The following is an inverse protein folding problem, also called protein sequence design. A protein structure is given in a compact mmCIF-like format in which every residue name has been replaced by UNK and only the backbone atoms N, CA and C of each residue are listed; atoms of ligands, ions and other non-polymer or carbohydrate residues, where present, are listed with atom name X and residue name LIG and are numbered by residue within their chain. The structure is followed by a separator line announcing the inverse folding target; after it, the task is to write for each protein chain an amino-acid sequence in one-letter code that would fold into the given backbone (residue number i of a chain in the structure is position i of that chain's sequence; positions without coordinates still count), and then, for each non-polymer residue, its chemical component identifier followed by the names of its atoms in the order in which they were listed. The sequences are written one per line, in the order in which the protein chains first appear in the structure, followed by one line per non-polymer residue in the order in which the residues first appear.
data_IF_298831849077
#
_entry.id   IF_298831849077
#
_cell.length_a   1.000
_cell.length_b   1.000
_cell.length_c   1.000
_cell.angle_alpha   90.00
_cell.angle_beta   90.00
_cell.angle_gamma   90.00
#
_symmetry.space_group_name_H-M   'P 1'
#
loop_
_entity.id
_entity.type
_entity.pdbx_description
1 polymer ?
#
# COMPACT_ATOMS: atom_id res chain seq x y z
N UNK A 1 15.11 30.60 4.14
CA UNK A 1 15.93 31.01 2.73
C UNK A 1 15.34 31.02 1.59
N UNK A 2 14.06 31.07 1.56
CA UNK A 2 13.49 31.23 -0.12
C UNK A 2 13.56 30.03 -0.94
N UNK A 3 13.96 28.92 -0.42
CA UNK A 3 13.92 27.92 -1.62
C UNK A 3 12.60 27.00 -1.68
N UNK A 4 12.70 26.70 -3.53
CA UNK A 4 11.40 26.38 -3.30
C UNK A 4 11.79 24.59 -3.38
N UNK A 5 12.42 24.55 -3.78
CA UNK A 5 12.40 22.48 -3.25
C UNK A 5 13.18 22.89 -1.47
N UNK A 6 12.20 21.76 -0.39
CA UNK A 6 12.38 21.65 0.56
C UNK A 6 14.02 21.11 1.12
N UNK A 7 14.86 21.92 1.79
CA UNK A 7 16.24 21.44 1.98
C UNK A 7 15.87 20.37 2.66
N UNK A 8 17.65 19.84 2.25
CA UNK A 8 17.97 18.27 3.31
C UNK A 8 18.38 18.59 4.40
N UNK A 9 17.88 17.93 5.62
CA UNK A 9 18.58 18.60 7.13
C UNK A 9 19.85 17.30 7.20
N UNK A 10 20.77 16.80 6.42
CA UNK A 10 21.52 15.55 6.92
C UNK A 10 21.92 15.49 8.43
N UNK A 11 21.75 15.37 8.73
CA UNK A 11 21.78 15.68 10.34
C UNK A 11 21.05 14.49 11.18
N UNK A 12 21.68 14.13 12.36
CA UNK A 12 21.32 13.39 13.43
C UNK A 12 21.28 14.06 14.50
N UNK A 13 21.51 14.98 14.73
CA UNK A 13 20.99 15.46 16.52
C UNK A 13 21.73 17.37 15.98
N UNK A 14 20.92 17.94 16.73
CA UNK A 14 20.96 19.41 16.69
C UNK A 14 21.19 20.10 18.18
N UNK A 15 21.41 21.53 18.19
CA UNK A 15 22.49 22.32 19.19
C UNK A 15 21.34 22.72 19.51
N UNK A 16 21.17 22.85 21.36
CA UNK A 16 19.91 23.99 22.01
C UNK A 16 20.91 25.06 22.47
N UNK A 17 19.87 26.13 22.02
CA UNK A 17 20.59 27.40 22.77
C UNK A 17 21.11 27.22 24.48
N UNK A 18 20.62 26.61 25.26
CA UNK A 18 20.77 26.62 26.67
C UNK A 18 20.20 25.38 27.20
N UNK A 19 20.21 25.08 28.84
CA UNK A 19 19.35 24.04 29.49
C UNK A 19 18.03 24.30 29.23
N UNK A 20 16.86 23.45 28.72
CA UNK A 20 15.68 23.53 29.01
C UNK A 20 14.84 24.91 27.75
N UNK A 21 16.12 24.82 26.75
CA UNK A 21 15.94 25.88 25.33
C UNK A 21 16.25 24.73 24.38
N UNK A 22 14.95 24.11 23.47
CA UNK A 22 15.15 23.97 22.10
C UNK A 22 14.31 24.42 21.04
N UNK A 23 15.45 24.27 20.11
CA UNK A 23 14.80 24.80 18.51
C UNK A 23 13.54 23.83 17.71
N UNK A 24 13.11 22.79 18.65
CA UNK A 24 12.11 22.48 18.05
C UNK A 24 12.78 20.93 17.82
N UNK A 25 14.08 21.02 17.55
CA UNK A 25 14.78 19.60 17.12
C UNK A 25 15.86 19.07 17.79
N UNK A 26 15.58 17.87 18.22
CA UNK A 26 16.88 17.18 19.19
C UNK A 26 17.48 16.03 18.58
N UNK A 27 16.54 15.40 17.91
CA UNK A 27 17.51 14.14 17.28
C UNK A 27 16.56 13.35 16.20
N UNK A 28 17.12 13.40 14.62
CA UNK A 28 16.51 12.70 13.78
C UNK A 28 15.95 11.66 13.70
N UNK A 29 16.26 10.29 14.70
CA UNK A 29 15.41 9.61 14.93
C UNK A 29 14.09 10.24 15.37
N UNK A 30 13.78 10.84 16.46
CA UNK A 30 12.71 11.76 16.99
C UNK A 30 11.82 12.63 15.61
N UNK A 31 12.88 13.50 15.40
CA UNK A 31 12.25 14.75 14.49
C UNK A 31 13.09 15.10 13.77
N UNK A 32 13.12 15.46 12.11
CA UNK A 32 14.08 15.74 11.24
C UNK A 32 13.51 16.38 10.22
N UNK A 33 13.68 18.09 9.83
CA UNK A 33 12.79 18.81 9.57
C UNK A 33 12.48 18.50 7.84
N UNK A 34 13.33 17.55 7.10
CA UNK A 34 13.04 17.05 6.17
C UNK A 34 11.64 16.09 5.79
N UNK A 35 12.23 15.10 6.77
CA UNK A 35 11.12 14.24 7.00
C UNK A 35 9.48 14.80 7.66
N UNK A 36 9.43 15.80 8.21
CA UNK A 36 8.56 16.24 8.96
C UNK A 36 7.96 17.03 7.60
N UNK A 37 8.43 17.73 6.89
CA UNK A 37 7.79 18.35 5.76
C UNK A 37 7.09 17.18 4.58
N UNK A 38 7.59 15.97 4.94
CA UNK A 38 7.31 15.16 4.03
C UNK A 38 5.81 14.24 4.86
N UNK A 39 5.88 14.42 6.06
CA UNK A 39 4.81 13.50 7.05
C UNK A 39 3.54 14.88 6.70
N UNK A 40 3.81 15.84 6.84
CA UNK A 40 2.82 16.86 6.66
C UNK A 40 2.29 17.20 4.96
N UNK A 41 3.05 16.63 4.41
CA UNK A 41 2.11 16.27 2.92
C UNK A 41 1.21 15.49 3.01
N UNK A 42 2.06 14.15 3.52
CA UNK A 42 1.37 13.27 2.91
C UNK A 42 -0.01 12.80 3.72
N UNK A 43 0.05 13.29 5.01
CA UNK A 43 -1.33 14.07 6.39
C UNK A 43 -2.15 14.69 5.20
N UNK A 44 -1.31 15.64 4.70
CA UNK A 44 -2.68 16.63 3.84
C UNK A 44 -3.54 16.09 2.59
N UNK A 45 -2.52 15.22 2.20
CA UNK A 45 -2.92 14.37 0.74
C UNK A 45 -3.89 13.63 0.97
N UNK A 46 -4.00 12.77 2.20
CA UNK A 46 -4.61 12.05 2.56
C UNK A 46 -5.78 12.40 3.70
N UNK A 47 -6.19 13.79 3.39
CA UNK A 47 -7.31 14.58 4.60
C UNK A 47 -6.84 13.77 6.28
N UNK A 48 -5.86 13.77 6.39
CA UNK A 48 -5.43 13.19 7.85
C UNK A 48 -5.04 14.35 8.52
N UNK A 49 -5.27 13.64 10.30
CA UNK A 49 -4.67 14.61 11.24
C UNK A 49 -2.93 14.90 11.16
N UNK A 50 -2.30 13.78 11.09
CA UNK A 50 -1.10 13.23 11.02
C UNK A 50 -0.54 12.09 10.35
N UNK A 51 0.59 12.24 10.00
CA UNK A 51 1.10 11.25 9.34
C UNK A 51 2.91 10.75 9.77
N UNK A 52 3.11 9.83 9.83
CA UNK A 52 4.61 8.81 10.27
C UNK A 52 5.01 8.69 8.73
N UNK A 53 6.47 9.22 8.80
CA UNK A 53 7.04 8.53 7.30
C UNK A 53 8.53 7.70 8.10
N UNK A 54 8.23 5.91 7.80
CA UNK A 54 9.08 4.97 7.71
C UNK A 54 9.60 4.50 6.84
N UNK A 55 11.05 4.14 6.89
CA UNK A 55 12.25 3.42 6.13
C UNK A 55 11.67 2.07 5.25
N UNK A 56 10.35 1.72 5.07
CA UNK A 56 9.61 0.92 4.37
C UNK A 56 8.46 0.92 4.60
N UNK A 57 7.36 -0.07 3.62
CA UNK A 57 5.97 0.28 4.10
C UNK A 57 6.04 -1.37 5.21
N UNK A 58 6.84 -2.47 5.19
CA UNK A 58 6.88 -3.15 6.18
C UNK A 58 7.30 -2.56 7.53
N UNK A 59 7.95 -2.06 7.64
CA UNK A 59 8.23 -0.30 8.68
C UNK A 59 7.31 0.09 9.34
N UNK A 60 6.11 0.62 8.59
CA UNK A 60 5.11 1.24 8.65
C UNK A 60 3.69 -0.16 9.45
N UNK A 61 3.90 -0.79 8.78
CA UNK A 61 3.25 -2.10 9.33
C UNK A 61 3.26 -2.49 10.23
N UNK A 62 4.50 -2.97 10.55
CA UNK A 62 5.00 -3.38 11.94
C UNK A 62 5.15 -2.62 12.63
N UNK A 63 5.45 -1.16 12.96
CA UNK A 63 4.80 -0.37 13.78
C UNK A 63 3.47 -0.18 14.47
N UNK A 64 2.71 -0.30 13.56
CA UNK A 64 1.59 -0.22 13.72
C UNK A 64 0.69 -1.51 14.10
N UNK A 65 1.49 -2.98 14.28
CA UNK A 65 1.07 -3.80 14.81
C UNK A 65 1.57 -3.71 16.25
N UNK A 66 2.37 -2.74 17.09
CA UNK A 66 2.78 -3.23 18.11
C UNK A 66 1.67 -1.55 18.74
N UNK A 67 0.70 -1.55 18.36
CA UNK A 67 -0.71 -0.90 19.34
C UNK A 67 -1.55 -1.92 19.85
N UNK A 68 -1.45 -3.36 18.99
CA UNK A 68 -2.20 -4.41 19.45
C UNK A 68 -1.58 -5.12 20.65
N UNK A 69 -2.05 -5.70 21.78
CA UNK A 69 -1.59 -6.52 22.72
C UNK A 69 -1.62 -8.11 22.42
N UNK A 70 -0.62 -9.05 23.15
CA UNK A 70 -1.11 -9.95 22.99
C UNK A 70 -3.17 -10.91 23.35
N UNK A 71 -3.27 -11.58 22.83
CA UNK A 71 -5.25 -12.14 22.90
C UNK A 71 -5.49 -10.93 21.78
N UNK A 72 -5.37 -9.85 21.41
CA UNK A 72 -6.23 -9.06 20.27
C UNK A 72 -6.05 -9.78 19.04
N UNK A 73 -7.68 -9.41 18.67
CA UNK A 73 -7.86 -10.48 17.29
C UNK A 73 -7.69 -9.57 16.45
N UNK A 74 -7.64 -9.47 14.96
CA UNK A 74 -7.68 -8.59 13.55
C UNK A 74 -8.48 -9.54 12.58
N UNK A 75 -9.23 -8.90 12.11
CA UNK A 75 -9.63 -9.23 10.63
C UNK A 75 -8.90 -8.99 9.73
N UNK A 76 -8.89 -9.65 8.79
CA UNK A 76 -8.30 -9.39 7.45
C UNK A 76 -8.10 -10.11 6.31
N UNK A 77 -8.29 -8.96 5.20
CA UNK A 77 -8.10 -9.96 3.40
C UNK A 77 -7.32 -10.97 3.20
N UNK A 78 -7.59 -12.06 3.01
CA UNK A 78 -7.14 -13.09 2.12
C UNK A 78 -5.99 -12.46 1.30
N UNK A 79 -6.24 -11.69 0.44
CA UNK A 79 -5.24 -11.39 -0.74
C UNK A 79 -5.18 -10.11 -0.46
N UNK A 80 -3.74 -10.53 0.56
CA UNK A 80 -2.69 -9.00 0.51
C UNK A 80 -1.35 -9.13 -0.01
N UNK A 81 -0.97 -8.25 0.41
CA UNK A 81 0.49 -8.48 0.08
C UNK A 81 1.24 -9.38 0.69
N UNK A 82 2.04 -10.24 0.07
CA UNK A 82 3.28 -11.25 0.47
C UNK A 82 4.08 -10.83 1.87
N UNK A 83 4.62 -9.76 2.05
CA UNK A 83 5.22 -9.35 2.83
C UNK A 83 4.67 -9.03 4.61
N UNK A 84 3.03 -8.85 4.00
CA UNK A 84 2.20 -8.56 5.20
C UNK A 84 1.91 -9.88 6.05
N UNK A 85 1.46 -10.58 4.92
CA UNK A 85 1.18 -12.47 4.99
C UNK A 85 1.96 -12.89 6.26
N UNK A 86 3.29 -12.54 5.75
CA UNK A 86 4.67 -13.21 6.67
C UNK A 86 4.98 -12.61 7.87
N UNK A 87 4.73 -11.45 7.64
CA UNK A 87 4.54 -10.87 9.14
C UNK A 87 3.44 -11.24 9.96
N UNK A 88 2.08 -11.38 10.02
CA UNK A 88 1.17 -12.22 10.26
C UNK A 88 0.78 -13.54 11.21
N UNK A 89 2.14 -13.86 10.16
CA UNK A 89 1.90 -15.67 10.31
C UNK A 89 3.18 -15.82 11.53
N UNK A 90 4.46 -15.23 11.04
CA UNK A 90 5.77 -15.20 12.02
C UNK A 90 6.22 -14.39 12.72
N UNK A 91 5.77 -13.67 12.71
CA UNK A 91 5.67 -12.22 14.03
C UNK A 91 4.40 -12.22 14.72
N UNK A 92 3.80 -11.77 14.52
CA UNK A 92 2.37 -11.25 15.27
C UNK A 92 1.63 -12.28 15.82
N UNK A 93 1.59 -13.76 15.41
CA UNK A 93 1.17 -14.80 15.79
C UNK A 93 1.71 -14.89 16.85
N UNK A 94 3.34 -15.40 16.99
CA UNK A 94 4.23 -15.29 17.34
C UNK A 94 3.89 -14.65 19.22
N UNK A 95 4.19 -13.64 19.09
CA UNK A 95 3.43 -12.00 19.92
C UNK A 95 2.10 -12.42 20.15
N UNK A 96 1.55 -13.14 20.00
CA UNK A 96 0.01 -13.47 20.89
C UNK A 96 -1.25 -12.91 20.28
N UNK A 97 -0.90 -12.24 18.76
CA UNK A 97 -1.97 -11.42 17.87
C UNK A 97 -2.46 -12.89 16.98
N UNK A 98 -4.14 -12.19 17.12
CA UNK A 98 -5.17 -13.82 16.33
C UNK A 98 -5.13 -12.58 15.23
N UNK A 99 -5.19 -13.54 14.29
CA UNK A 99 -5.73 -13.49 13.11
C UNK A 99 -6.79 -14.12 12.18
N UNK A 100 -8.17 -13.71 11.70
CA UNK A 100 -9.15 -14.37 10.65
C UNK A 100 -8.42 -13.83 9.48
N UNK A 101 -7.94 -14.31 8.77
CA UNK A 101 -7.37 -14.18 7.05
C UNK A 101 -9.06 -14.79 6.40
N UNK A 102 -9.93 -13.45 5.64
CA UNK A 102 -11.50 -13.70 4.80
C UNK A 102 -11.10 -13.49 3.65
N UNK A 103 -11.51 -13.65 2.43
CA UNK A 103 -11.90 -13.32 1.11
C UNK A 103 -13.47 -12.28 1.38
N UNK A 104 -13.28 -10.98 1.51
CA UNK A 104 -14.13 -10.52 1.80
C UNK A 104 -15.49 -10.12 0.54
N UNK A 105 -14.84 -11.19 -0.75
CA UNK A 105 -15.63 -11.13 -1.98
C UNK A 105 -16.82 -12.09 -1.62
N UNK A 106 -16.33 -12.69 -0.83
CA UNK A 106 -17.05 -14.32 -0.64
C UNK A 106 -17.76 -14.16 0.59
N UNK A 107 -17.21 -13.87 1.91
CA UNK A 107 -17.42 -14.34 3.16
C UNK A 107 -17.94 -12.88 3.72
N UNK A 108 -18.62 -12.82 4.87
CA UNK A 108 -18.93 -11.40 5.63
C UNK A 108 -18.25 -11.26 6.99
N UNK A 109 -17.70 -10.15 6.90
CA UNK A 109 -16.57 -10.50 8.12
C UNK A 109 -17.40 -10.14 9.06
N UNK A 110 -18.37 -10.12 9.29
CA UNK A 110 -19.19 -9.98 10.60
C UNK A 110 -18.88 -11.35 11.78
N UNK A 111 -19.24 -13.00 10.51
CA UNK A 111 -19.05 -13.79 10.81
C UNK A 111 -17.98 -13.86 11.56
N UNK A 112 -16.88 -13.40 11.46
CA UNK A 112 -15.49 -13.58 11.97
C UNK A 112 -15.44 -12.39 13.24
N UNK A 113 -15.82 -11.65 13.54
CA UNK A 113 -16.01 -10.91 15.08
C UNK A 113 -16.11 -11.78 15.91
N UNK A 114 -15.38 -11.30 16.73
CA UNK A 114 -14.97 -12.08 18.77
C UNK A 114 -14.87 -10.92 19.12
N UNK A 115 -15.34 -11.46 20.73
CA UNK A 115 -14.79 -10.40 21.75
C UNK A 115 -13.91 -9.53 21.82
N UNK A 116 -12.62 -10.63 21.79
CA UNK A 116 -11.09 -9.90 21.68
C UNK A 116 -10.81 -9.21 20.06
N UNK A 117 -11.85 -8.99 19.16
CA UNK A 117 -11.39 -7.96 17.89
C UNK A 117 -11.09 -6.82 18.04
N UNK A 118 -9.84 -6.52 17.44
CA UNK A 118 -10.06 -4.93 17.54
C UNK A 118 -9.71 -4.33 16.08
N UNK A 119 -10.00 -4.83 15.26
CA UNK A 119 -9.57 -4.17 13.78
C UNK A 119 -9.75 -5.11 12.89
N UNK A 120 -10.51 -4.29 11.40
CA UNK A 120 -10.54 -4.89 10.41
C UNK A 120 -9.18 -4.54 9.80
N UNK A 121 -8.25 -5.41 8.81
CA UNK A 121 -7.24 -5.02 7.90
C UNK A 121 -7.44 -5.38 6.36
N UNK A 122 -7.38 -4.14 5.82
CA UNK A 122 -7.69 -4.61 4.24
C UNK A 122 -7.20 -4.06 3.31
N UNK A 123 -6.39 -4.23 2.35
CA UNK A 123 -5.97 -3.85 0.99
C UNK A 123 -6.91 -3.61 -0.11
N UNK A 124 -6.91 -2.45 -0.64
CA UNK A 124 -8.05 -2.02 -1.60
C UNK A 124 -7.57 -1.20 -2.90
N UNK A 125 -7.63 -2.07 -4.09
CA UNK A 125 -7.71 -3.55 -4.79
C UNK A 125 -6.50 -3.94 -3.82
N UNK A 126 -6.67 -5.28 -4.14
CA UNK A 126 -6.11 -6.49 -3.40
C UNK A 126 -4.90 -6.42 -4.46
N UNK A 127 -3.16 -7.46 -3.68
CA UNK A 127 -2.62 -7.62 -4.42
C UNK A 127 -2.49 -9.20 -4.46
N UNK A 128 -2.37 -10.21 -5.17
CA UNK A 128 -2.15 -9.34 -6.84
C UNK A 128 -3.66 -9.51 -7.56
N UNK A 129 -4.61 -10.09 -7.06
CA UNK A 129 -5.87 -10.74 -7.95
C UNK A 129 -6.62 -8.88 -8.03
N UNK A 130 -6.60 -7.93 -7.47
CA UNK A 130 -6.85 -6.78 -7.70
C UNK A 130 -8.57 -6.75 -7.21
N UNK A 131 -8.99 -6.82 -6.59
CA UNK A 131 -10.38 -6.89 -5.80
C UNK A 131 -10.37 -5.96 -5.01
N UNK A 132 -11.52 -5.69 -5.39
CA UNK A 132 -12.10 -4.45 -4.94
C UNK A 132 -13.03 -4.11 -3.39
N UNK A 133 -12.79 -4.00 -2.29
CA UNK A 133 -13.22 -3.63 -1.36
C UNK A 133 -14.22 -2.77 -0.78
N UNK A 134 -15.39 -2.57 -0.66
CA UNK A 134 -16.66 -1.77 -0.24
C UNK A 134 -16.11 -0.88 0.79
N UNK A 135 -15.05 0.07 1.05
CA UNK A 135 -14.41 0.92 2.17
C UNK A 135 -15.38 1.16 2.88
N UNK A 136 -16.98 1.53 2.83
CA UNK A 136 -17.86 2.20 2.98
C UNK A 136 -18.33 1.14 3.92
N UNK A 137 -18.83 0.37 3.43
CA UNK A 137 -19.69 -1.14 4.09
C UNK A 137 -18.42 -1.51 4.86
N UNK A 138 -17.46 -1.76 5.12
CA UNK A 138 -16.35 -2.47 5.63
C UNK A 138 -16.11 -0.84 6.92
N UNK A 139 -16.27 -0.25 6.83
CA UNK A 139 -16.24 1.13 8.03
C UNK A 139 -17.73 0.82 9.04
N UNK A 140 -18.57 1.09 8.10
CA UNK A 140 -20.03 0.84 9.03
C UNK A 140 -20.21 -0.39 9.51
N UNK A 141 -19.70 -1.62 9.55
CA UNK A 141 -19.33 -2.61 10.06
C UNK A 141 -18.10 -2.41 11.35
N UNK A 142 -17.50 -1.79 11.33
CA UNK A 142 -16.23 -1.57 11.80
C UNK A 142 -16.96 -0.64 13.18
N UNK A 143 -17.54 0.13 12.82
CA UNK A 143 -18.13 1.28 13.82
C UNK A 143 -19.28 0.82 14.54
N UNK A 144 -20.00 -0.10 13.84
CA UNK A 144 -21.53 -1.14 14.69
C UNK A 144 -20.64 -1.89 15.88
N UNK A 145 -19.18 -2.51 15.67
CA UNK A 145 -18.76 -3.09 16.38
C UNK A 145 -16.86 -2.92 17.49
N UNK A 146 -17.05 -1.26 17.07
CA UNK A 146 -16.27 -0.37 17.70
C UNK A 146 -15.02 -0.96 17.63
N UNK A 147 -14.73 -1.37 16.15
CA UNK A 147 -13.38 -1.47 15.89
C UNK A 147 -12.47 -0.88 14.74
N UNK A 148 -11.13 -1.01 14.55
CA UNK A 148 -10.34 -0.17 13.83
C UNK A 148 -11.04 -0.45 12.69
N UNK A 149 -10.67 0.66 11.62
CA UNK A 149 -10.48 0.47 10.08
C UNK A 149 -9.15 0.47 9.65
N UNK A 150 -8.65 -0.30 9.13
CA UNK A 150 -7.26 -0.30 8.30
C UNK A 150 -7.29 -0.46 6.92
N UNK A 151 -7.03 0.53 6.35
CA UNK A 151 -6.70 0.76 4.73
C UNK A 151 -5.38 1.14 4.37
N UNK A 152 -4.97 -0.13 3.82
CA UNK A 152 -4.04 0.22 2.93
C UNK A 152 -4.04 0.50 1.53
N UNK A 153 -3.76 1.99 1.22
CA UNK A 153 -3.96 2.87 -0.09
C UNK A 153 -3.00 2.92 -0.63
N UNK A 154 -2.25 1.87 -1.00
CA UNK A 154 -1.06 1.56 -1.45
C UNK A 154 -0.89 2.16 -3.15
N UNK A 155 -2.21 1.54 -4.15
CA UNK A 155 -2.40 0.85 -5.41
C UNK A 155 -3.11 2.42 -5.74
N UNK A 156 -4.15 2.98 -5.08
CA UNK A 156 -4.57 4.18 -5.91
C UNK A 156 -4.53 5.27 -5.44
N UNK A 157 -3.88 5.18 -3.80
CA UNK A 157 -2.85 6.48 -3.70
C UNK A 157 -3.76 7.61 -3.33
N UNK A 158 -3.72 8.67 -2.92
CA UNK A 158 -4.48 9.74 -2.11
C UNK A 158 -4.59 10.60 -3.53
N UNK A 159 -4.11 9.99 -4.88
CA UNK A 159 -4.78 10.87 -5.63
C UNK A 159 -6.34 10.44 -6.39
N UNK A 160 -6.26 8.94 -6.30
CA UNK A 160 -7.29 8.13 -6.91
C UNK A 160 -8.61 8.16 -5.87
N UNK A 161 -8.00 7.94 -4.38
CA UNK A 161 -8.84 6.95 -3.17
C UNK A 161 -8.15 7.91 -2.13
N UNK A 162 -9.80 8.14 -0.97
CA UNK A 162 -9.41 8.61 0.15
C UNK A 162 -10.03 8.00 1.25
N UNK A 163 -9.46 7.03 1.73
CA UNK A 163 -10.29 6.05 2.91
C UNK A 163 -10.70 6.62 4.25
N UNK A 164 -10.20 8.20 4.58
CA UNK A 164 -10.44 8.45 5.53
C UNK A 164 -12.11 9.34 5.19
N UNK A 165 -12.15 9.34 3.96
CA UNK A 165 -13.67 10.18 3.53
C UNK A 165 -14.56 9.02 3.08
N UNK A 166 -14.15 7.55 3.94
CA UNK A 166 -15.09 6.89 3.27
C UNK A 166 -15.09 5.90 4.63
N UNK A 167 -14.89 6.09 5.62
CA UNK A 167 -14.20 6.16 7.77
C UNK A 167 -13.61 4.97 7.80
N UNK A 168 -12.33 5.31 7.08
CA UNK A 168 -11.01 4.73 7.56
C UNK A 168 -10.92 5.19 8.84
N UNK A 169 -10.06 4.56 10.01
CA UNK A 169 -9.51 4.96 11.08
C UNK A 169 -7.78 5.01 10.58
N UNK A 170 -7.42 4.18 10.22
CA UNK A 170 -5.62 4.50 9.79
C UNK A 170 -5.75 4.23 8.43
N UNK A 171 -4.55 4.85 7.81
CA UNK A 171 -4.07 4.49 6.06
C UNK A 171 -2.49 4.08 6.24
N UNK A 172 -2.55 2.87 5.47
CA UNK A 172 -1.15 2.67 5.02
C UNK A 172 -0.89 3.23 3.84
N UNK A 173 0.35 3.27 3.82
CA UNK A 173 1.10 2.89 2.67
C UNK A 173 2.35 2.36 2.30
N UNK A 174 2.87 1.87 1.32
CA UNK A 174 4.51 1.93 1.07
C UNK A 174 4.59 2.82 -0.04
N UNK A 175 5.06 3.83 0.60
CA UNK A 175 5.52 4.67 -0.34
C UNK A 175 6.68 4.76 -0.78
N UNK A 176 7.32 3.26 -1.40
CA UNK A 176 8.13 2.92 -2.28
C UNK A 176 7.49 3.52 -3.53
N UNK A 177 6.06 2.91 -3.56
CA UNK A 177 5.54 2.73 -5.38
C UNK A 177 5.01 4.15 -5.54
N UNK A 178 3.74 4.57 -5.78
CA UNK A 178 3.11 5.67 -6.38
C UNK A 178 3.84 6.90 -5.86
N UNK A 179 3.67 7.22 -4.13
CA UNK A 179 4.16 8.36 -3.63
C UNK A 179 5.24 8.76 -4.14
N UNK A 180 6.39 7.96 -4.05
CA UNK A 180 7.73 8.43 -4.34
C UNK A 180 8.02 8.24 -6.40
N UNK A 181 7.39 6.97 -7.03
CA UNK A 181 7.06 6.77 -8.35
C UNK A 181 8.65 6.55 -9.14
N UNK A 182 9.56 6.62 -8.84
CA UNK A 182 10.47 6.66 -9.30
C UNK A 182 11.80 5.31 -9.46
N UNK A 183 11.62 3.99 -8.88
CA UNK A 183 12.17 3.27 -7.83
C UNK A 183 13.71 3.24 -7.65
N UNK A 184 13.73 4.65 -6.60
CA UNK A 184 14.76 4.98 -6.49
C UNK A 184 14.91 4.74 -4.97
N UNK A 185 14.00 4.39 -3.62
CA UNK A 185 13.88 4.59 -2.74
C UNK A 185 12.88 3.69 -1.80
N UNK A 186 13.35 3.62 -0.83
CA UNK A 186 11.96 2.61 -0.26
C UNK A 186 11.43 3.87 0.96
N UNK A 187 10.07 3.80 1.30
CA UNK A 187 9.26 4.14 2.13
C UNK A 187 8.11 3.89 2.46
N UNK A 188 7.66 3.89 3.48
CA UNK A 188 6.33 3.50 4.04
C UNK A 188 6.05 4.50 5.10
N UNK A 189 4.05 4.41 5.20
CA UNK A 189 3.13 5.50 5.99
C UNK A 189 2.62 5.14 6.43
N UNK A 190 2.21 5.59 7.68
CA UNK A 190 1.29 5.64 8.74
C UNK A 190 0.12 6.81 8.64
N UNK A 191 -0.82 7.20 8.01
CA UNK A 191 -1.64 8.13 8.22
C UNK A 191 -3.17 8.00 9.35
N UNK A 192 -3.02 9.02 9.99
CA UNK A 192 -3.91 8.79 11.37
C UNK A 192 -5.17 10.09 11.46
N UNK A 193 -6.09 9.81 11.81
CA UNK A 193 -7.29 11.10 12.05
C UNK A 193 -7.52 11.45 13.49
N UNK A 194 -6.65 11.16 14.39
CA UNK A 194 -7.23 11.54 15.92
C UNK A 194 -5.67 11.31 16.64
N UNK A 195 -5.63 12.35 17.45
CA UNK A 195 -4.77 12.54 18.70
C UNK A 195 -4.35 11.44 18.92
N UNK A 196 -4.93 10.69 19.80
CA UNK A 196 -4.68 9.59 20.48
C UNK A 196 -3.97 8.52 19.96
N UNK A 197 -4.24 8.31 18.25
CA UNK A 197 -3.49 7.15 17.20
C UNK A 197 -1.94 8.22 17.00
N UNK A 198 -1.85 9.20 17.19
CA UNK A 198 -0.88 9.98 16.78
C UNK A 198 0.13 10.06 17.83
N UNK A 199 -0.22 10.38 18.81
CA UNK A 199 0.46 10.30 20.32
C UNK A 199 1.08 9.12 20.05
N UNK A 200 0.36 7.72 20.35
CA UNK A 200 0.77 6.54 20.25
C UNK A 200 1.30 5.67 19.41
N UNK A 201 1.51 6.06 17.77
CA UNK A 201 2.65 5.25 17.22
C UNK A 201 3.93 6.65 17.17
N UNK A 202 3.49 7.78 17.31
CA UNK A 202 4.77 8.78 17.56
C UNK A 202 5.81 8.44 18.58
N UNK A 203 5.13 7.91 19.94
CA UNK A 203 5.99 6.93 20.96
C UNK A 203 6.37 6.01 20.05
N UNK A 204 5.66 4.95 19.22
CA UNK A 204 6.67 3.87 18.61
C UNK A 204 7.63 3.89 17.94
N UNK A 205 7.45 4.78 17.04
CA UNK A 205 8.44 5.19 16.21
C UNK A 205 9.79 5.52 16.48
N UNK A 206 9.89 6.67 17.31
CA UNK A 206 11.03 7.26 18.23
C UNK A 206 11.48 5.88 19.07
N UNK A 207 10.81 4.94 19.74
CA UNK A 207 11.39 3.82 20.31
C UNK A 207 11.94 3.09 19.16
N UNK A 208 11.11 2.43 19.13
CA UNK A 208 11.81 1.33 17.79
C UNK A 208 13.08 1.96 16.42
N UNK A 209 12.56 2.77 16.54
CA UNK A 209 13.86 3.72 15.31
C UNK A 209 13.78 3.51 13.93
N UNK A 210 12.42 2.81 13.71
CA UNK A 210 12.13 2.63 12.35
C UNK A 210 11.53 3.81 10.94
N UNK A 211 12.37 5.80 11.56
CA UNK A 211 12.26 6.29 10.81
C UNK A 211 12.84 6.69 9.71
N UNK A 212 11.89 7.17 8.24
CA UNK A 212 12.39 7.56 7.28
C UNK A 212 14.01 8.28 6.93
N UNK A 213 14.46 7.98 6.55
CA UNK A 213 15.87 9.00 6.68
C UNK A 213 15.61 10.14 5.80
N UNK A 214 16.36 11.31 6.11
CA UNK A 214 16.24 12.93 5.37
C UNK A 214 16.37 12.94 3.99
N UNK A 215 17.62 12.10 3.36
CA UNK A 215 17.59 12.23 1.69
C UNK A 215 16.52 11.21 0.88
N UNK A 216 15.98 10.05 1.91
CA UNK A 216 15.12 9.44 1.25
C UNK A 216 13.69 10.20 1.44
N UNK A 217 13.09 10.63 2.47
CA UNK A 217 12.13 11.85 2.40
C UNK A 217 12.52 12.67 1.18
N UNK A 218 13.30 12.87 0.97
CA UNK A 218 13.71 14.21 -0.07
C UNK A 218 13.54 13.53 -1.50
N UNK A 219 13.75 12.54 -1.79
CA UNK A 219 13.15 11.95 -2.94
C UNK A 219 11.58 11.69 -2.84
N UNK A 220 11.32 11.10 -2.11
CA UNK A 220 9.81 10.82 -1.84
C UNK A 220 8.54 12.57 -1.65
N UNK A 221 9.51 13.44 -1.32
CA UNK A 221 9.29 14.77 -1.51
C UNK A 221 9.40 15.35 -3.01
N UNK A 222 9.88 14.95 -3.85
CA UNK A 222 10.51 15.17 -4.98
C UNK A 222 9.47 14.44 -6.16
N UNK A 223 9.17 12.92 -5.99
CA UNK A 223 8.26 11.84 -5.91
C UNK A 223 6.58 12.52 -6.62
N UNK A 224 6.29 12.55 -5.52
CA UNK A 224 4.92 13.66 -5.23
C UNK A 224 4.33 14.32 -5.77
N UNK A 225 5.57 15.53 -5.94
CA UNK A 225 5.00 16.76 -6.92
C UNK A 225 4.50 16.38 -8.34
N UNK A 226 5.01 15.51 -8.92
CA UNK A 226 4.31 14.75 -9.97
C UNK A 226 3.30 13.70 -9.81
N UNK A 227 2.68 13.20 -8.86
CA UNK A 227 2.00 12.03 -8.59
C UNK A 227 0.69 12.37 -9.71
N UNK A 228 -0.10 13.15 -9.53
CA UNK A 228 -1.27 13.31 -10.92
C UNK A 228 -1.18 13.13 -11.84
N UNK A 229 -0.08 13.75 -12.46
CA UNK A 229 0.58 13.43 -14.00
C UNK A 229 1.08 11.59 -14.01
N UNK A 230 1.56 11.19 -13.44
CA UNK A 230 1.92 9.61 -13.27
C UNK A 230 0.80 9.29 -12.89
N UNK A 231 -0.23 9.21 -12.30
CA UNK A 231 -1.15 8.19 -12.08
C UNK A 231 -2.30 8.25 -13.29
N UNK A 232 -2.57 9.60 -13.68
CA UNK A 232 -3.55 9.84 -14.97
C UNK A 232 -2.75 9.01 -16.00
N UNK A 233 -1.43 9.27 -16.63
CA UNK A 233 -1.01 8.67 -17.51
C UNK A 233 -0.77 7.18 -17.29
N UNK A 234 -0.24 6.21 -16.12
CA UNK A 234 -0.39 5.39 -15.75
C UNK A 234 -1.57 4.02 -16.19
N UNK A 235 -2.71 4.92 -15.65
CA UNK A 235 -4.08 4.65 -16.12
C UNK A 235 -4.49 4.58 -17.28
N UNK A 236 -4.20 5.35 -18.09
CA UNK A 236 -4.50 5.71 -19.41
C UNK A 236 -3.69 3.89 -20.24
N UNK A 237 -2.33 4.29 -19.82
CA UNK A 237 -1.56 2.77 -20.42
C UNK A 237 -2.18 1.45 -20.32
N UNK A 238 -2.32 1.45 -18.36
CA UNK A 238 -3.11 -0.18 -17.97
C UNK A 238 -4.52 -0.19 -18.58
N UNK A 239 -5.26 1.13 -19.18
CA UNK A 239 -6.51 0.77 -19.39
C UNK A 239 -6.47 -0.27 -20.91
N UNK A 240 -5.55 0.71 -21.71
CA UNK A 240 -4.87 0.21 -22.94
C UNK A 240 -4.35 -0.90 -23.34
N UNK A 241 -3.80 -0.96 -22.66
CA UNK A 241 -3.13 -2.82 -22.10
C UNK A 241 -4.16 -3.55 -21.52
N UNK A 242 -5.19 -3.77 -20.85
CA UNK A 242 -6.28 -4.56 -20.42
C UNK A 242 -6.85 -4.49 -21.90
N UNK A 243 -7.63 -3.17 -22.50
CA UNK A 243 -8.15 -3.79 -23.68
C UNK A 243 -7.71 -4.79 -24.66
N UNK A 244 -6.64 -4.64 -24.96
CA UNK A 244 -5.72 -5.11 -25.54
C UNK A 244 -5.68 -6.99 -25.20
N UNK A 245 -5.24 -7.50 -24.05
CA UNK A 245 -5.03 -8.56 -23.32
C UNK A 245 -6.73 -9.26 -23.53
N UNK A 246 -7.84 -8.48 -23.56
CA UNK A 246 -9.67 -8.90 -23.01
C UNK A 246 -9.92 -9.14 -24.19
N UNK A 247 -8.82 -9.14 -25.84
CA UNK A 247 -9.16 -9.54 -27.35
C UNK A 247 -7.93 -11.02 -27.61
N UNK A 248 -7.14 -11.22 -26.64
CA UNK A 248 -5.91 -12.07 -27.11
C UNK A 248 -6.61 -13.58 -26.25
N UNK A 249 -6.82 -14.46 -27.73
CA UNK A 249 -7.15 -16.13 -27.16
C UNK A 249 -6.50 -17.13 -25.88
N UNK A 250 -5.51 -16.11 -25.84
CA UNK A 250 -4.06 -16.99 -25.30
C UNK A 250 -4.12 -16.69 -23.80
N UNK A 251 -4.71 -15.32 -23.17
CA UNK A 251 -4.84 -14.99 -22.25
C UNK A 251 -6.73 -15.23 -21.34
N UNK A 252 -6.32 -15.87 -20.86
CA UNK A 252 -8.06 -17.14 -20.05
C UNK A 252 -8.87 -15.91 -19.26
N UNK A 253 -7.95 -14.69 -18.18
CA UNK A 253 -8.26 -14.15 -17.34
C UNK A 253 -8.11 -13.02 -17.60
N UNK A 254 -8.47 -11.43 -17.47
CA UNK A 254 -7.59 -9.93 -16.88
C UNK A 254 -8.69 -9.84 -15.56
N UNK A 255 -8.09 -9.03 -14.69
CA UNK A 255 -8.19 -8.63 -13.61
C UNK A 255 -7.81 -6.89 -13.31
N UNK A 256 -8.89 -6.24 -13.27
CA UNK A 256 -8.53 -4.65 -13.40
C UNK A 256 -9.68 -4.17 -12.49
N UNK A 257 -9.67 -3.01 -11.96
CA UNK A 257 -10.90 -2.73 -11.09
C UNK A 257 -11.59 -1.87 -12.14
N UNK A 258 -11.16 -1.52 -13.58
CA UNK A 258 -12.10 -0.55 -14.56
C UNK A 258 -12.51 -1.75 -15.43
N UNK A 259 -12.70 -2.77 -15.42
CA UNK A 259 -13.37 -3.34 -16.28
C UNK A 259 -14.76 -3.54 -16.26
N UNK A 260 -15.69 -2.84 -17.13
CA UNK A 260 -17.03 -2.47 -17.16
C UNK A 260 -17.78 -3.91 -16.87
N UNK A 261 -19.24 -3.37 -15.71
CA UNK A 261 -20.12 -4.82 -15.47
C UNK A 261 -19.59 -5.67 -14.66
N UNK A 262 -18.39 -5.23 -13.95
CA UNK A 262 -17.98 -6.50 -12.63
C UNK A 262 -18.48 -5.83 -11.33
N UNK A 263 -18.42 -6.38 -10.28
CA UNK A 263 -18.66 -6.10 -9.15
C UNK A 263 -17.94 -4.57 -8.53
N UNK A 264 -16.31 -5.28 -8.45
CA UNK A 264 -14.66 -4.16 -8.69
C UNK A 264 -15.26 -2.79 -9.30
N UNK A 265 -15.63 -2.78 -10.84
CA UNK A 265 -15.70 -1.82 -11.10
C UNK A 265 -17.20 -0.74 -10.21
N UNK A 266 -17.96 -1.42 -10.04
CA UNK A 266 -19.10 -0.56 -9.13
C UNK A 266 -18.77 -0.24 -8.30
N UNK A 267 -17.77 -1.04 -7.29
CA UNK A 267 -17.46 -0.27 -5.85
C UNK A 267 -15.77 0.32 -6.35
N UNK A 268 -15.00 0.43 -6.87
CA UNK A 268 -14.03 1.60 -7.59
C UNK A 268 -14.58 2.58 -7.93
N UNK A 269 -15.81 2.46 -8.56
CA UNK A 269 -16.21 3.68 -9.21
C UNK A 269 -16.84 4.68 -8.05
N UNK A 270 -17.73 4.02 -7.06
CA UNK A 270 -18.40 4.51 -6.17
C UNK A 270 -17.03 5.73 -4.62
N UNK A 271 -15.76 4.49 -4.96
CA UNK A 271 -15.20 5.28 -3.48
C UNK A 271 -13.98 5.62 -4.23
N UNK A 272 -13.69 5.76 -5.40
CA UNK A 272 -12.53 6.45 -5.96
C UNK A 272 -12.64 6.80 -7.40
N UNK A 273 -11.68 8.29 -7.81
CA UNK A 273 -11.94 8.81 -9.07
C UNK A 273 -10.99 8.27 -10.47
N UNK A 274 -10.39 7.23 -10.19
CA UNK A 274 -9.86 6.26 -10.68
C UNK A 274 -9.88 5.42 -10.46
N UNK A 275 -9.19 4.36 -11.51
CA UNK A 275 -8.72 2.98 -11.49
C UNK A 275 -7.22 1.85 -11.09
N UNK A 276 -6.67 3.14 -11.10
CA UNK A 276 -5.18 2.63 -11.13
C UNK A 276 -4.32 2.39 -12.11
N UNK A 277 -3.15 1.61 -12.03
CA UNK A 277 -2.37 1.24 -13.62
C UNK A 277 -1.87 -0.21 -12.76
N UNK A 278 -2.19 -0.89 -11.78
CA UNK A 278 -2.00 -1.94 -11.68
C UNK A 278 -2.64 -3.25 -12.51
N UNK A 279 -2.79 -4.30 -12.72
CA UNK A 279 -3.51 -5.25 -13.40
C UNK A 279 -2.81 -6.60 -13.57
N UNK A 280 -3.27 -7.47 -13.28
CA UNK A 280 -3.37 -8.72 -13.04
C UNK A 280 -3.93 -10.17 -14.29
N UNK A 281 -3.09 -10.49 -14.94
CA UNK A 281 -3.73 -11.76 -15.78
C UNK A 281 -3.42 -12.82 -16.22
N UNK A 282 -4.17 -13.74 -16.23
CA UNK A 282 -4.08 -15.48 -16.33
C UNK A 282 -3.46 -15.62 -17.88
N UNK A 283 -3.01 -16.50 -18.14
CA UNK A 283 -2.57 -16.85 -19.46
C UNK A 283 -2.88 -18.55 -19.69
N UNK A 284 -3.33 -18.90 -20.50
CA UNK A 284 -3.54 -20.00 -20.94
C UNK A 284 -2.34 -21.58 -20.38
N UNK A 285 -0.93 -20.96 -20.18
CA UNK A 285 -0.28 -22.44 -19.35
C UNK A 285 1.02 -21.65 -18.66
N UNK A 286 1.33 -21.99 -18.24
CA UNK A 286 2.76 -21.36 -17.34
C UNK A 286 3.98 -21.56 -18.27
N UNK A 287 3.74 -22.32 -19.16
CA UNK A 287 4.97 -22.23 -20.08
C UNK A 287 4.55 -20.92 -21.21
N UNK A 288 3.10 -20.47 -21.04
CA UNK A 288 3.67 -19.10 -21.88
C UNK A 288 3.72 -18.12 -21.32
N UNK A 289 3.21 -18.07 -19.48
CA UNK A 289 3.53 -17.19 -19.11
C UNK A 289 5.64 -17.29 -18.71
N UNK A 290 5.67 -17.94 -18.50
CA UNK A 290 7.40 -17.83 -18.22
C UNK A 290 8.08 -17.52 -19.76
N UNK A 291 7.34 -17.95 -21.17
CA UNK A 291 8.09 -17.08 -22.56
C UNK A 291 7.73 -15.87 -22.56
N UNK A 292 6.71 -15.25 -21.89
CA UNK A 292 6.39 -14.11 -21.97
C UNK A 292 7.47 -13.46 -21.22
N UNK A 293 7.64 -13.49 -19.94
CA UNK A 293 8.34 -13.04 -19.07
C UNK A 293 10.04 -12.79 -20.12
N UNK A 294 10.56 -14.34 -20.22
CA UNK A 294 11.73 -13.99 -21.28
C UNK A 294 12.16 -13.28 -22.36
N UNK A 295 10.65 -12.93 -22.97
CA UNK A 295 10.54 -12.52 -24.58
C UNK A 295 10.39 -10.68 -24.31
N UNK A 296 9.67 -10.27 -23.63
CA UNK A 296 9.97 -8.94 -23.22
C UNK A 296 10.74 -8.07 -23.12
N UNK A 297 11.19 -7.08 -24.02
CA UNK A 297 12.32 -6.04 -24.33
C UNK A 297 12.21 -4.92 -23.32
N UNK A 298 11.09 -4.09 -23.54
CA UNK A 298 10.51 -2.94 -22.99
C UNK A 298 10.25 -2.92 -22.35
N UNK A 299 9.39 -4.02 -21.26
CA UNK A 299 8.84 -4.18 -19.99
C UNK A 299 10.13 -5.32 -18.84
N UNK A 300 10.42 -4.86 -17.83
CA UNK A 300 11.57 -5.49 -17.13
C UNK A 300 10.43 -6.30 -16.34
N UNK A 301 11.39 -8.07 -16.77
CA UNK A 301 10.73 -9.00 -15.54
C UNK A 301 11.64 -8.39 -14.13
N UNK A 302 10.94 -7.76 -12.78
CA UNK A 302 11.29 -6.90 -11.79
C UNK A 302 10.03 -7.01 -10.74
N UNK A 303 10.77 -7.31 -9.43
CA UNK A 303 9.60 -6.93 -8.24
C UNK A 303 9.10 -5.72 -8.73
N UNK A 304 8.57 -5.08 -7.30
CA UNK A 304 8.36 -3.81 -7.11
C UNK A 304 6.75 -3.02 -8.09
N UNK A 305 6.40 -2.16 -7.85
CA UNK A 305 5.08 -1.15 -9.04
C UNK A 305 5.15 -0.38 -8.67
N UNK A 306 4.36 0.76 -9.81
CA UNK A 306 4.02 2.33 -9.51
C UNK A 306 5.29 3.25 -9.73
N UNK A 307 6.05 2.67 -10.47
CA UNK A 307 6.78 3.59 -11.17
C UNK A 307 7.15 4.20 -11.97
N UNK A 308 7.69 4.73 -12.54
CA UNK A 308 7.54 5.31 -14.29
C UNK A 308 7.62 4.50 -15.61
N UNK A 309 8.42 3.30 -15.31
CA UNK A 309 8.55 2.24 -16.11
C UNK A 309 7.42 1.28 -15.94
N UNK A 310 7.27 0.19 -17.01
CA UNK A 310 6.21 -0.44 -16.63
C UNK A 310 6.70 -1.80 -16.09
N UNK A 311 6.32 -2.39 -14.99
CA UNK A 311 7.20 -3.72 -14.34
C UNK A 311 6.02 -5.16 -15.03
N UNK A 312 6.96 -5.95 -15.15
CA UNK A 312 5.87 -7.53 -14.63
C UNK A 312 6.20 -8.19 -14.16
N UNK A 313 5.64 -9.09 -13.13
CA UNK A 313 6.12 -9.39 -11.86
C UNK A 313 5.50 -11.00 -11.82
N UNK A 314 6.09 -11.98 -11.57
CA UNK A 314 5.60 -13.26 -11.67
C UNK A 314 5.34 -13.60 -9.98
N UNK A 315 4.14 -13.75 -9.52
CA UNK A 315 3.71 -13.67 -8.26
C UNK A 315 4.13 -14.98 -6.92
N UNK A 316 4.15 -15.97 -8.20
CA UNK A 316 4.51 -17.24 -7.22
C UNK A 316 6.07 -17.31 -7.19
N UNK A 317 6.64 -16.81 -7.55
CA UNK A 317 8.42 -16.80 -7.49
C UNK A 317 8.69 -15.86 -6.86
N UNK A 318 8.16 -14.37 -6.78
CA UNK A 318 8.35 -13.27 -6.02
C UNK A 318 7.90 -12.57 -5.25
N UNK A 319 6.53 -12.17 -4.76
CA UNK A 319 5.45 -11.53 -4.34
C UNK A 319 5.15 -12.56 -3.25
N UNK A 320 4.61 -13.41 -3.77
CA UNK A 320 4.04 -14.66 -3.11
C UNK A 320 4.82 -15.89 -2.77
N UNK A 321 5.84 -15.95 -2.64
CA UNK A 321 6.86 -17.08 -3.05
C UNK A 321 6.73 -17.38 -1.27
N UNK A 322 7.07 -17.03 -0.38
CA UNK A 322 6.72 -17.73 0.69
C UNK A 322 5.22 -17.63 1.66
N UNK A 323 4.53 -18.09 0.44
CA UNK A 323 2.97 -18.14 0.92
C UNK A 323 2.74 -19.91 0.25
N UNK A 324 2.00 -20.49 1.20
CA UNK A 324 1.96 -22.08 0.65
C UNK A 324 0.96 -22.32 -0.76
N UNK A 325 1.46 -22.88 -1.76
CA UNK A 325 0.83 -23.15 -2.82
C UNK A 325 -0.38 -23.44 -2.56
N UNK A 326 -0.85 -24.13 -1.98
CA UNK A 326 -2.56 -24.46 -1.52
C UNK A 326 -3.53 -23.02 -1.14
N UNK A 327 -2.66 -22.11 -0.54
CA UNK A 327 -3.69 -20.57 -0.01
C UNK A 327 -3.42 -20.14 -1.45
N UNK A 328 -2.40 -20.09 -1.86
CA UNK A 328 -2.36 -19.57 -3.65
C UNK A 328 -3.27 -19.74 -4.21
N UNK A 329 -2.85 -20.84 -4.29
CA UNK A 329 -4.48 -21.39 -5.50
C UNK A 329 -5.71 -21.40 -5.04
N UNK A 330 -6.10 -21.28 -4.00
CA UNK A 330 -7.79 -20.69 -3.45
C UNK A 330 -7.66 -19.38 -3.50
N UNK A 331 -6.59 -18.72 -3.66
CA UNK A 331 -6.64 -17.04 -3.97
C UNK A 331 -6.54 -16.59 -5.76
N UNK A 332 -6.56 -18.23 -6.33
CA UNK A 332 -6.24 -18.05 -7.67
C UNK A 332 -5.09 -17.56 -8.50
N UNK A 333 -3.76 -17.57 -7.16
CA UNK A 333 -2.03 -17.32 -7.59
C UNK A 333 -2.01 -18.46 -8.29
N UNK A 334 -1.79 -18.87 -9.64
CA UNK A 334 -1.64 -20.26 -10.49
C UNK A 334 -0.44 -19.26 -10.82
N UNK A 335 0.24 -20.65 -11.46
CA UNK A 335 1.58 -20.46 -12.16
C UNK A 335 1.60 -20.17 -13.61
N UNK A 336 -0.04 -19.86 -14.11
CA UNK A 336 -0.05 -18.85 -15.24
C UNK A 336 -0.14 -17.57 -14.94
N UNK A 337 -0.08 -17.34 -14.01
CA UNK A 337 -0.54 -15.43 -13.51
C UNK A 337 0.62 -14.65 -13.60
N UNK A 338 0.39 -13.13 -14.22
CA UNK A 338 1.43 -12.57 -14.22
C UNK A 338 1.02 -11.22 -13.96
N UNK A 339 1.16 -10.25 -13.31
CA UNK A 339 1.03 -9.20 -12.59
C UNK A 339 1.86 -7.75 -13.48
N UNK A 340 0.54 -6.93 -13.90
CA UNK A 340 1.74 -5.77 -14.45
C UNK A 340 1.35 -4.68 -14.11
N UNK A 341 2.31 -3.96 -13.70
CA UNK A 341 2.59 -2.00 -13.02
C UNK A 341 2.55 -1.26 -14.30
N UNK A 342 1.34 -0.95 -14.77
CA UNK A 342 1.79 0.28 -16.38
C UNK A 342 2.70 1.42 -15.53
N UNK A 343 3.62 1.72 -16.78
CA UNK A 343 4.29 3.28 -16.29
C UNK A 343 3.31 4.29 -17.16
N UNK A 344 4.54 4.99 -17.45
CA UNK A 344 4.25 6.57 -18.02
C UNK A 344 4.69 6.56 -19.35
N UNK A 345 5.09 5.22 -20.27
CA UNK A 345 5.68 5.18 -21.32
C UNK A 345 4.43 5.58 -22.53
N UNK A 346 4.52 5.37 -24.13
CA UNK A 346 4.16 5.68 -24.76
C UNK A 346 3.16 4.66 -24.85
N UNK A 347 1.69 4.32 -24.48
CA UNK A 347 0.70 3.16 -24.70
C UNK A 347 1.20 2.32 -26.06
N UNK A 348 1.80 2.98 -26.97
CA UNK A 348 1.93 2.34 -28.71
C UNK A 348 3.17 1.33 -28.69
N UNK A 349 3.75 1.39 -27.62
CA UNK A 349 5.35 0.63 -26.85
C UNK A 349 4.38 -0.27 -27.08
#
# INVERSE_FOLDING_TARGET
TGAISFPIYQTATYAHPAVGQSTGYDYSRLQNPTREQLEKIVASLEGGLDALAFSSGMAAITTLMEIFKPGDHIISEADLYGGSIRLFDHINQKNGIEFSRINFAEEDPENYIKENTKAIYIETPTNPMMNVIDIRKTAELAKKHNLLLIVDNTFLSPYFQRPFELGADIILHSGTKFLSGHNDTLAGFIVVNTPELSEKLRYIIKTTGAGLAPFDSWLVLRGIKTLPIRMEKAQENAQAIVEFLLQEKKVKNVYYPGILGTNNYEVCKSQASGFGSMLTFEVESKALALHILESLKLIPFAESLGGVETLITYPTTQTHADVPEEIRIKNGITDSVLRLSAGIEDKKD
#
